data_IF_945987606880
#
_entry.id   IF_945987606880
#
_cell.length_a   1.000
_cell.length_b   1.000
_cell.length_c   1.000
_cell.angle_alpha   90.00
_cell.angle_beta   90.00
_cell.angle_gamma   90.00
#
_symmetry.space_group_name_H-M   'P 1'
#
loop_
_entity.id
_entity.type
_entity.pdbx_description
1 polymer ?
#
# COMPACT_ATOMS: atom_id res chain seq x y z
N UNK A 1 -22.27 -7.03 58.45
CA UNK A 1 -20.79 -6.33 57.98
C UNK A 1 -20.02 -7.14 57.33
N UNK A 2 -20.09 -7.26 56.21
CA UNK A 2 -19.15 -8.07 55.42
C UNK A 2 -18.19 -6.59 54.48
N UNK A 3 -16.82 -6.98 54.55
CA UNK A 3 -16.04 -5.78 54.20
C UNK A 3 -15.41 -6.28 53.00
N UNK A 4 -15.79 -6.00 51.89
CA UNK A 4 -14.94 -6.29 50.85
C UNK A 4 -13.88 -5.80 50.61
N UNK A 5 -12.94 -6.18 50.71
CA UNK A 5 -11.83 -6.63 50.40
C UNK A 5 -10.99 -6.23 48.72
N UNK A 6 -10.79 -5.20 48.71
CA UNK A 6 -10.35 -5.15 46.99
C UNK A 6 -8.23 -5.16 47.13
N UNK A 7 -8.75 -5.79 46.12
CA UNK A 7 -6.80 -6.85 46.16
C UNK A 7 -6.30 -5.59 45.17
N UNK A 8 -6.22 -3.73 44.93
CA UNK A 8 -5.32 -3.25 44.19
C UNK A 8 -5.17 -2.02 45.68
N UNK A 9 -4.81 -2.03 46.62
CA UNK A 9 -3.61 -1.36 47.50
C UNK A 9 -2.44 -1.64 47.52
N UNK A 10 -1.67 -0.82 46.46
CA UNK A 10 -0.33 -0.46 46.60
C UNK A 10 0.22 0.22 45.49
N UNK A 11 -0.22 1.53 45.12
CA UNK A 11 0.63 2.51 44.34
C UNK A 11 0.13 3.49 45.35
N UNK A 12 1.56 4.22 45.65
CA UNK A 12 1.86 5.29 46.72
C UNK A 12 1.87 6.29 45.41
N UNK A 13 1.44 7.57 45.89
CA UNK A 13 1.94 8.92 45.36
C UNK A 13 2.78 9.15 44.72
N UNK A 14 3.18 8.65 43.83
CA UNK A 14 4.29 8.89 42.79
C UNK A 14 3.57 9.93 41.62
N UNK A 15 3.90 11.18 41.69
CA UNK A 15 3.73 12.30 40.71
C UNK A 15 3.85 11.68 39.58
N UNK A 16 2.88 11.69 38.68
CA UNK A 16 3.35 11.04 37.36
C UNK A 16 3.76 12.25 36.54
N UNK A 17 4.72 12.40 35.91
CA UNK A 17 5.49 13.69 35.08
C UNK A 17 4.08 14.33 34.07
N UNK A 18 3.61 15.11 34.12
CA UNK A 18 3.35 16.17 33.27
C UNK A 18 3.84 15.92 32.24
N UNK A 19 2.71 15.05 31.72
CA UNK A 19 2.73 15.02 29.71
C UNK A 19 2.50 16.34 29.60
N UNK A 20 3.56 17.50 28.89
CA UNK A 20 3.20 18.64 28.41
C UNK A 20 2.25 18.60 27.18
N UNK A 21 0.89 18.82 27.10
CA UNK A 21 0.38 18.41 25.89
C UNK A 21 0.54 19.42 24.70
N UNK A 22 1.64 19.87 24.41
CA UNK A 22 1.84 20.39 23.53
C UNK A 22 2.50 18.97 22.42
N UNK A 23 2.34 17.88 22.06
CA UNK A 23 2.73 17.15 21.16
C UNK A 23 1.61 17.78 19.98
N UNK A 24 2.24 18.51 19.42
CA UNK A 24 2.04 18.17 17.67
C UNK A 24 1.70 17.35 16.88
N UNK A 25 0.82 16.96 16.28
CA UNK A 25 0.49 15.37 15.44
C UNK A 25 1.70 15.09 14.56
N UNK A 26 2.53 15.27 15.32
CA UNK A 26 3.51 14.22 14.50
C UNK A 26 3.96 12.86 14.48
N UNK A 27 3.64 12.23 13.88
CA UNK A 27 3.51 10.74 13.77
C UNK A 27 5.14 10.06 14.16
N UNK A 28 4.74 9.56 15.23
CA UNK A 28 5.60 8.87 16.34
C UNK A 28 6.42 7.71 15.30
N UNK A 29 7.58 8.04 14.52
CA UNK A 29 8.04 6.97 14.12
C UNK A 29 8.77 5.85 14.85
N UNK A 30 8.42 4.52 15.43
CA UNK A 30 8.89 3.53 16.32
C UNK A 30 10.46 3.58 15.97
N UNK A 31 11.59 3.35 17.08
CA UNK A 31 12.87 3.83 16.69
C UNK A 31 13.22 1.92 17.34
N UNK A 32 14.36 1.10 16.13
CA UNK A 32 14.83 0.27 16.93
C UNK A 32 16.37 -0.21 16.87
N UNK A 33 16.77 -0.42 18.10
CA UNK A 33 18.11 -0.41 18.47
C UNK A 33 18.62 -2.00 18.04
N UNK A 34 19.48 -2.13 17.15
CA UNK A 34 19.82 -3.16 16.86
C UNK A 34 21.43 -3.24 18.10
N UNK A 35 22.06 -4.64 18.83
CA UNK A 35 23.28 -4.70 19.29
C UNK A 35 23.95 -5.86 18.28
N UNK A 36 25.28 -4.95 17.80
CA UNK A 36 26.05 -5.45 16.80
C UNK A 36 27.74 -6.02 17.82
N UNK A 37 28.68 -6.79 16.99
CA UNK A 37 30.05 -6.73 17.78
C UNK A 37 30.66 -5.15 17.66
N UNK A 38 29.92 -4.44 16.76
CA UNK A 38 30.78 -2.93 16.85
C UNK A 38 29.97 -1.90 17.30
N UNK A 39 28.85 -2.42 18.20
CA UNK A 39 28.18 -1.62 18.80
C UNK A 39 26.31 -1.63 18.76
N UNK A 40 26.01 -0.07 19.02
CA UNK A 40 24.71 0.14 19.04
C UNK A 40 24.17 0.90 17.82
N UNK A 41 23.42 0.16 16.92
CA UNK A 41 22.61 1.01 16.14
C UNK A 41 21.27 1.23 15.82
N UNK A 42 20.48 2.86 15.92
CA UNK A 42 19.23 2.92 15.96
C UNK A 42 18.83 2.87 14.30
N UNK A 43 17.40 2.37 13.97
CA UNK A 43 17.14 2.75 13.28
C UNK A 43 15.63 3.22 13.21
N UNK A 44 15.07 3.68 12.48
CA UNK A 44 13.44 3.93 12.22
C UNK A 44 12.87 2.46 11.96
N UNK A 45 11.44 2.25 12.47
CA UNK A 45 11.21 0.80 12.12
C UNK A 45 10.75 0.73 10.09
N UNK A 46 10.25 1.81 9.43
CA UNK A 46 10.94 1.52 8.17
C UNK A 46 11.80 1.73 7.91
N UNK A 47 12.64 1.98 7.68
CA UNK A 47 13.98 1.55 7.18
C UNK A 47 14.39 0.11 7.57
N UNK A 48 13.87 0.02 8.69
CA UNK A 48 14.35 -1.28 9.22
C UNK A 48 14.02 -2.41 8.40
N UNK A 49 12.96 -2.28 8.23
CA UNK A 49 11.62 -3.22 7.40
C UNK A 49 12.49 -2.85 5.29
N UNK A 50 12.41 -1.89 5.37
CA UNK A 50 13.39 -1.40 4.12
C UNK A 50 14.86 -2.70 3.84
N UNK A 51 15.52 -2.25 4.56
CA UNK A 51 16.52 -3.80 4.79
C UNK A 51 16.26 -5.49 4.58
N UNK A 52 14.44 -5.36 5.03
CA UNK A 52 14.02 -6.63 4.79
C UNK A 52 13.65 -6.41 3.22
N UNK A 53 13.16 -5.48 2.35
CA UNK A 53 12.88 -5.55 0.91
C UNK A 53 11.29 -5.23 0.97
N UNK A 54 10.95 -4.53 2.22
CA UNK A 54 9.66 -4.27 2.12
C UNK A 54 9.49 -2.79 2.88
N UNK A 55 8.24 -2.31 1.72
CA UNK A 55 7.87 -1.00 1.33
C UNK A 55 6.65 -0.51 1.67
N UNK A 56 6.10 0.41 2.42
CA UNK A 56 4.56 0.76 2.91
C UNK A 56 4.04 1.87 1.86
N UNK A 57 3.06 1.51 1.50
CA UNK A 57 1.95 2.53 0.71
C UNK A 57 0.77 2.79 1.63
N UNK A 58 0.85 3.38 3.06
CA UNK A 58 -0.01 3.39 4.07
C UNK A 58 -0.81 4.83 3.94
N UNK A 59 -0.85 5.40 3.06
CA UNK A 59 -1.37 7.47 2.91
C UNK A 59 -2.11 6.81 1.49
N UNK A 60 -3.05 8.40 1.13
CA UNK A 60 -3.25 8.63 0.07
C UNK A 60 -1.64 8.48 -0.93
N UNK A 61 -1.70 8.72 -2.21
CA UNK A 61 -0.74 8.23 -3.25
C UNK A 61 -0.70 9.95 -3.61
N UNK A 62 0.30 10.37 -3.71
CA UNK A 62 0.82 11.64 -3.94
C UNK A 62 2.32 11.98 -4.73
N UNK A 63 3.38 12.83 -5.07
CA UNK A 63 4.09 13.16 -5.81
C UNK A 63 5.52 12.81 -4.90
N UNK A 64 5.32 13.58 -3.32
CA UNK A 64 6.30 12.81 -2.32
C UNK A 64 6.52 11.23 -1.92
N UNK A 65 5.30 10.55 -1.98
CA UNK A 65 4.77 8.74 -1.92
C UNK A 65 5.61 8.62 -2.92
N UNK A 66 5.54 8.77 -4.06
CA UNK A 66 5.89 8.29 -5.30
C UNK A 66 7.11 8.23 -5.69
N UNK A 67 7.81 9.59 -5.47
CA UNK A 67 9.31 9.59 -5.34
C UNK A 67 10.02 8.89 -4.49
N UNK A 68 9.27 8.81 -3.14
CA UNK A 68 9.70 7.87 -1.72
C UNK A 68 9.54 6.64 -2.30
N UNK A 69 8.59 5.99 -2.87
CA UNK A 69 8.72 4.23 -3.53
C UNK A 69 9.40 4.36 -4.22
N UNK A 70 9.09 5.14 -5.66
CA UNK A 70 10.61 4.72 -6.70
C UNK A 70 12.07 4.78 -6.09
N UNK A 71 12.57 5.77 -5.37
CA UNK A 71 13.74 5.33 -5.06
C UNK A 71 14.17 4.01 -4.38
N UNK A 72 13.00 3.92 -3.43
CA UNK A 72 13.16 2.51 -2.55
C UNK A 72 13.31 1.67 -3.50
N UNK A 73 12.45 1.66 -4.39
CA UNK A 73 12.32 0.09 -5.86
C UNK A 73 13.79 0.44 -5.75
N UNK A 74 14.52 1.37 -6.94
CA UNK A 74 15.61 1.39 -7.83
C UNK A 74 16.71 0.94 -6.26
N UNK A 75 16.68 1.84 -5.01
CA UNK A 75 18.08 1.18 -4.10
C UNK A 75 17.89 -0.44 -3.98
N UNK A 76 16.32 -1.09 -3.82
CA UNK A 76 16.35 -2.49 -3.53
C UNK A 76 16.80 -3.40 -4.70
N UNK A 77 16.81 -2.83 -6.42
CA UNK A 77 17.15 -3.03 -7.46
C UNK A 77 18.17 -3.64 -7.22
N UNK A 78 19.32 -2.28 -7.03
CA UNK A 78 20.77 -1.98 -7.10
C UNK A 78 21.44 -2.92 -5.92
N UNK A 79 20.83 -3.56 -4.76
CA UNK A 79 21.20 -3.98 -3.70
C UNK A 79 21.52 -5.64 -4.20
N UNK A 80 20.23 -6.24 -4.58
CA UNK A 80 19.95 -6.99 -5.14
C UNK A 80 18.98 -7.07 -6.07
N UNK A 81 19.03 -7.54 -7.51
CA UNK A 81 18.59 -7.61 -8.46
C UNK A 81 17.71 -9.20 -8.93
N UNK A 82 17.84 -9.95 -7.83
CA UNK A 82 17.44 -11.18 -7.59
C UNK A 82 16.27 -11.50 -7.07
N UNK A 83 16.19 -10.68 -5.37
CA UNK A 83 15.53 -11.22 -4.40
C UNK A 83 14.23 -10.25 -4.69
N UNK A 84 12.75 -10.65 -4.03
CA UNK A 84 11.92 -9.84 -4.27
C UNK A 84 11.80 -9.14 -3.50
N UNK A 85 10.73 -7.92 -4.01
CA UNK A 85 10.50 -6.68 -3.17
C UNK A 85 9.09 -6.75 -2.70
N UNK A 86 8.79 -6.41 -1.98
CA UNK A 86 7.30 -6.88 -0.96
C UNK A 86 7.16 -4.99 -1.21
N UNK A 87 5.64 -5.25 -1.28
CA UNK A 87 4.78 -3.90 -0.82
C UNK A 87 3.44 -3.94 -0.49
N UNK A 88 3.81 -3.50 0.71
CA UNK A 88 2.55 -3.35 1.58
C UNK A 88 1.77 -2.14 1.26
N UNK A 89 0.07 -2.39 0.80
CA UNK A 89 -0.64 -1.44 0.44
C UNK A 89 -2.05 -1.32 1.22
N UNK A 90 -2.05 0.14 1.59
CA UNK A 90 -3.34 0.53 2.42
C UNK A 90 -3.84 2.14 2.24
N UNK A 91 -4.40 1.98 1.15
CA UNK A 91 -4.39 3.29 0.48
C UNK A 91 -5.38 3.82 -0.18
N UNK A 92 -5.90 4.69 0.09
CA UNK A 92 -7.44 5.03 -0.24
C UNK A 92 -6.98 5.23 -2.31
N UNK A 93 -6.02 5.45 -3.36
CA UNK A 93 -5.54 5.35 -3.98
C UNK A 93 -4.73 7.10 -3.88
N UNK A 94 -4.88 7.91 -5.07
CA UNK A 94 -4.63 9.02 -4.99
C UNK A 94 -4.20 9.96 -6.52
N UNK A 95 -3.33 10.47 -6.77
CA UNK A 95 -2.72 11.10 -8.16
C UNK A 95 -2.45 9.73 -8.63
N UNK A 96 -3.16 10.16 -10.49
CA UNK A 96 -2.85 8.94 -11.32
C UNK A 96 -1.75 8.64 -11.83
N UNK A 97 -0.91 10.03 -12.00
CA UNK A 97 0.32 10.20 -12.51
C UNK A 97 1.40 9.51 -11.78
N UNK A 98 1.90 10.05 -10.40
CA UNK A 98 2.51 9.43 -9.30
C UNK A 98 2.19 8.09 -9.47
N UNK A 99 0.82 7.79 -9.48
CA UNK A 99 0.37 6.16 -9.20
C UNK A 99 1.14 5.30 -10.58
N UNK A 100 0.82 5.87 -11.52
CA UNK A 100 1.70 5.69 -12.56
C UNK A 100 3.27 5.63 -13.10
N UNK A 101 3.63 6.42 -11.99
CA UNK A 101 5.15 6.43 -12.26
C UNK A 101 5.64 5.35 -10.98
N UNK A 102 5.22 5.31 -9.95
CA UNK A 102 5.35 3.64 -9.28
C UNK A 102 4.75 2.53 -10.16
N UNK A 103 3.97 2.18 -10.49
CA UNK A 103 3.58 1.46 -11.68
C UNK A 103 4.89 0.74 -12.55
N UNK A 104 4.97 2.14 -13.23
CA UNK A 104 6.21 2.09 -14.44
C UNK A 104 7.17 1.24 -14.39
N UNK A 105 8.22 1.81 -12.60
CA UNK A 105 9.25 1.51 -12.08
C UNK A 105 9.15 0.03 -11.60
N UNK A 106 7.86 -0.59 -10.95
CA UNK A 106 7.32 -1.83 -10.56
C UNK A 106 7.52 -2.62 -11.99
N UNK A 107 7.12 -2.92 -13.08
CA UNK A 107 7.70 -2.95 -14.17
C UNK A 107 9.17 -3.13 -14.92
N UNK A 108 9.62 -2.51 -14.89
CA UNK A 108 10.94 -1.81 -15.36
C UNK A 108 12.06 -2.60 -14.59
N UNK A 109 11.94 -2.49 -13.33
CA UNK A 109 13.17 -3.40 -12.53
C UNK A 109 13.03 -4.64 -12.42
N UNK A 110 14.05 -5.27 -12.41
CA UNK A 110 14.44 -6.85 -12.54
C UNK A 110 13.62 -7.72 -11.40
N UNK A 111 13.87 -7.52 -10.09
CA UNK A 111 13.02 -8.17 -9.04
C UNK A 111 11.51 -8.19 -9.48
N UNK A 112 11.19 -9.24 -9.01
CA UNK A 112 9.85 -9.60 -8.97
C UNK A 112 9.29 -8.29 -7.85
N UNK A 113 7.78 -8.15 -7.79
CA UNK A 113 7.17 -6.99 -7.06
C UNK A 113 6.03 -7.70 -6.13
N UNK A 114 6.06 -8.08 -4.74
CA UNK A 114 4.87 -8.98 -4.27
C UNK A 114 4.04 -7.57 -3.84
N UNK A 115 2.94 -7.74 -4.22
CA UNK A 115 2.27 -7.09 -3.45
C UNK A 115 0.94 -7.08 -2.33
N UNK A 116 0.71 -6.54 -1.62
CA UNK A 116 -0.02 -7.36 -0.44
C UNK A 116 -0.80 -6.03 0.18
N UNK A 117 -2.43 -6.35 -0.27
CA UNK A 117 -3.20 -5.46 0.52
C UNK A 117 -3.23 -6.07 1.90
N UNK A 118 -3.08 -5.19 2.84
CA UNK A 118 -3.91 -5.33 4.40
C UNK A 118 -4.58 -3.77 4.92
N UNK A 119 -5.92 -4.19 4.90
CA UNK A 119 -6.95 -2.47 5.30
C UNK A 119 -7.43 -2.57 3.70
N UNK A 120 -6.91 -1.14 3.57
CA UNK A 120 -7.78 -0.94 1.90
C UNK A 120 -7.09 -1.01 1.02
N UNK A 121 -7.02 -1.38 -0.22
CA UNK A 121 -6.43 -1.23 -1.66
C UNK A 121 -7.38 -0.18 -2.45
N UNK A 122 -7.69 1.04 -2.67
CA UNK A 122 -9.00 1.93 -3.46
C UNK A 122 -8.33 2.48 -4.46
N UNK A 123 -9.26 2.46 -5.80
CA UNK A 123 -8.65 3.67 -6.73
C UNK A 123 -6.89 3.42 -7.37
N UNK A 124 -6.02 4.28 -7.28
CA UNK A 124 -4.77 3.69 -7.92
C UNK A 124 -3.91 2.79 -6.82
N UNK A 125 -4.51 2.74 -5.69
CA UNK A 125 -4.12 1.55 -4.53
C UNK A 125 -4.77 0.65 -4.86
N UNK A 126 -5.59 0.02 -5.53
CA UNK A 126 -5.91 -1.54 -6.39
C UNK A 126 -5.09 -1.53 -7.71
N UNK A 127 -5.03 -0.47 -8.29
CA UNK A 127 -4.50 -0.01 -9.47
C UNK A 127 -2.89 -1.17 -9.33
N UNK A 128 -2.03 -0.67 -8.45
CA UNK A 128 -0.69 -0.74 -8.25
C UNK A 128 -1.16 -1.99 -7.30
N UNK A 129 -1.94 -2.80 -6.55
CA UNK A 129 -1.72 -4.10 -6.15
C UNK A 129 -1.94 -4.73 -7.00
N UNK A 130 -3.02 -4.88 -8.05
CA UNK A 130 -3.35 -5.72 -9.41
C UNK A 130 -1.72 -5.75 -10.46
N UNK A 131 -1.04 -4.62 -10.54
CA UNK A 131 0.58 -4.67 -10.98
C UNK A 131 1.82 -5.05 -10.38
N UNK A 132 1.42 -5.67 -8.88
CA UNK A 132 2.31 -6.70 -8.89
C UNK A 132 2.83 -7.78 -9.47
N UNK A 133 3.40 -8.78 -9.28
CA UNK A 133 4.19 -10.16 -10.37
C UNK A 133 3.04 -10.70 -10.23
N UNK A 134 2.70 -11.55 -11.16
CA UNK A 134 1.38 -12.09 -11.39
C UNK A 134 1.98 -13.80 -10.41
N UNK A 135 0.83 -13.67 -9.87
CA UNK A 135 1.29 -15.58 -8.94
C UNK A 135 1.66 -14.88 -7.43
N UNK A 136 1.62 -13.59 -7.35
CA UNK A 136 2.32 -13.03 -6.05
C UNK A 136 1.67 -11.61 -5.70
N UNK A 137 0.34 -11.00 -6.08
CA UNK A 137 -0.36 -10.33 -5.65
C UNK A 137 -1.27 -11.28 -4.81
N UNK A 138 -1.28 -10.25 -3.66
CA UNK A 138 -2.11 -11.23 -2.21
C UNK A 138 -3.13 -9.63 -1.50
N UNK A 139 -3.80 -10.38 -0.31
CA UNK A 139 -4.59 -9.48 0.28
C UNK A 139 -4.57 -10.32 1.76
N UNK A 140 -4.76 -9.31 2.88
CA UNK A 140 -5.28 -10.17 3.80
C UNK A 140 -6.91 -10.63 4.05
N UNK A 141 -7.47 -11.10 4.99
CA UNK A 141 -8.86 -11.87 4.79
C UNK A 141 -9.52 -10.34 4.77
N UNK A 142 -9.54 -9.55 6.07
CA UNK A 142 -10.37 -8.53 5.90
C UNK A 142 -9.95 -7.20 4.97
N UNK A 143 -9.54 -7.54 4.64
CA UNK A 143 -8.88 -6.50 3.03
C UNK A 143 -9.98 -5.99 2.62
N UNK A 144 -10.09 -4.81 2.07
CA UNK A 144 -11.26 -4.24 0.78
C UNK A 144 -10.47 -4.09 -0.05
N UNK A 145 -10.89 -4.31 -1.38
CA UNK A 145 -10.16 -3.65 -2.76
C UNK A 145 -11.26 -2.54 -3.62
N UNK A 146 -11.43 -1.35 -4.15
CA UNK A 146 -11.70 -0.72 -4.80
C UNK A 146 -11.54 -0.33 -6.31
N UNK A 147 -12.18 -0.39 -7.15
CA UNK A 147 -11.99 -0.15 -8.29
C UNK A 147 -13.07 1.13 -9.09
N UNK A 148 -12.48 1.89 -9.39
CA UNK A 148 -13.13 3.14 -10.55
C UNK A 148 -12.68 3.62 -11.14
N UNK A 149 -13.14 4.59 -12.26
CA UNK A 149 -12.64 5.66 -13.19
C UNK A 149 -11.81 6.98 -12.40
N UNK A 150 -10.82 7.30 -12.86
CA UNK A 150 -10.24 8.57 -12.62
C UNK A 150 -10.97 9.67 -12.47
N UNK A 151 -11.08 10.10 -11.33
CA UNK A 151 -11.67 11.83 -11.12
C UNK A 151 -11.18 12.44 -11.82
N UNK A 152 -11.77 13.54 -12.21
CA UNK A 152 -11.20 14.59 -13.30
C UNK A 152 -11.98 15.88 -12.69
N UNK A 153 -11.47 17.15 -13.04
CA UNK A 153 -12.44 18.01 -13.45
C UNK A 153 -11.26 19.15 -14.58
N UNK A 154 -11.74 20.15 -15.18
CA UNK A 154 -11.49 20.99 -15.91
C UNK A 154 -11.79 22.48 -15.82
N UNK A 155 -11.84 23.28 -15.79
CA UNK A 155 -11.73 24.49 -15.68
C UNK A 155 -10.88 25.64 -16.48
N UNK A 156 -11.17 26.74 -17.16
CA UNK A 156 -10.89 27.86 -18.06
C UNK A 156 -11.40 27.98 -19.19
N UNK A 157 -10.74 28.30 -20.11
CA UNK A 157 -11.46 28.38 -21.74
C UNK A 157 -11.90 27.25 -22.30
N UNK A 158 -12.29 27.22 -23.02
CA UNK A 158 -13.69 25.94 -23.83
C UNK A 158 -12.61 25.15 -24.63
N UNK A 159 -11.88 25.71 -24.56
CA UNK A 159 -10.55 24.95 -25.82
C UNK A 159 -9.39 24.29 -24.43
N UNK A 160 -9.04 24.67 -23.38
CA UNK A 160 -8.31 24.10 -22.17
C UNK A 160 -9.24 23.12 -21.65
N UNK A 161 -10.50 23.51 -21.64
CA UNK A 161 -11.53 22.18 -21.23
C UNK A 161 -11.49 21.01 -21.59
N UNK A 162 -11.83 21.39 -23.27
CA UNK A 162 -11.67 19.87 -24.29
C UNK A 162 -10.78 19.19 -24.14
N UNK A 163 -9.30 19.99 -24.22
CA UNK A 163 -7.49 19.66 -24.10
C UNK A 163 -7.73 18.45 -22.76
N UNK A 164 -8.10 18.93 -21.58
CA UNK A 164 -8.14 18.50 -20.11
C UNK A 164 -9.28 17.32 -20.48
N UNK A 165 -10.55 17.42 -21.00
CA UNK A 165 -11.28 15.73 -21.31
C UNK A 165 -10.80 15.07 -22.18
N UNK A 166 -10.22 15.02 -23.19
CA UNK A 166 -9.02 14.34 -23.93
C UNK A 166 -8.38 13.61 -22.88
N UNK A 167 -7.30 14.27 -21.89
CA UNK A 167 -6.51 13.50 -21.30
C UNK A 167 -7.06 12.75 -20.60
N UNK A 168 -8.34 12.71 -19.33
CA UNK A 168 -9.09 12.46 -18.65
C UNK A 168 -9.50 11.03 -19.49
N UNK A 169 -10.32 11.23 -20.61
CA UNK A 169 -10.71 9.85 -21.22
C UNK A 169 -9.71 8.91 -21.90
N UNK A 170 -8.54 10.09 -22.04
CA UNK A 170 -7.20 8.71 -22.46
C UNK A 170 -6.71 8.29 -21.25
N UNK A 171 -6.43 8.63 -20.13
CA UNK A 171 -6.07 8.22 -19.11
C UNK A 171 -6.99 6.68 -18.63
N UNK A 172 -8.17 7.39 -18.53
CA UNK A 172 -9.36 6.25 -18.43
C UNK A 172 -9.37 5.26 -18.96
N UNK A 173 -9.59 5.04 -20.42
CA UNK A 173 -8.82 3.96 -21.43
C UNK A 173 -7.57 2.84 -20.89
N UNK A 174 -6.52 3.62 -20.85
CA UNK A 174 -5.12 3.40 -20.25
C UNK A 174 -5.43 2.60 -19.08
N UNK A 175 -5.59 2.88 -18.08
CA UNK A 175 -5.81 2.25 -17.24
C UNK A 175 -7.12 0.79 -16.74
N UNK A 176 -7.77 1.26 -17.59
CA UNK A 176 -8.75 -0.26 -17.72
C UNK A 176 -8.16 -0.79 -18.81
N UNK A 177 -7.10 -0.45 -19.97
CA UNK A 177 -6.08 -1.89 -20.61
C UNK A 177 -5.28 -2.28 -20.11
N UNK A 178 -4.52 -1.53 -19.01
CA UNK A 178 -3.69 -1.98 -18.05
C UNK A 178 -4.41 -3.15 -16.83
N UNK A 179 -5.38 -2.55 -16.00
CA UNK A 179 -6.18 -3.36 -15.35
C UNK A 179 -6.92 -4.79 -16.15
N UNK A 180 -7.46 -4.43 -17.61
CA UNK A 180 -7.46 -5.86 -18.25
C UNK A 180 -6.61 -6.75 -18.09
N UNK A 181 -5.55 -6.31 -18.47
CA UNK A 181 -4.02 -7.31 -18.41
C UNK A 181 -3.95 -7.97 -17.36
N UNK A 182 -3.77 -6.98 -16.42
CA UNK A 182 -3.27 -8.07 -15.09
C UNK A 182 -4.61 -8.86 -14.15
N UNK A 183 -5.98 -8.67 -14.65
CA UNK A 183 -7.13 -9.25 -14.37
C UNK A 183 -7.08 -10.42 -15.37
N UNK A 184 -7.11 -10.25 -16.56
CA UNK A 184 -7.51 -11.27 -17.88
C UNK A 184 -9.24 -11.34 -18.28
N UNK A 185 -9.81 -9.93 -17.07
CA UNK A 185 -10.91 -9.52 -17.74
C UNK A 185 -11.23 -8.72 -19.52
N UNK A 186 -12.25 -9.31 -20.16
CA UNK A 186 -12.61 -8.34 -21.29
C UNK A 186 -12.39 -7.40 -20.60
N UNK A 187 -12.07 -5.93 -21.63
CA UNK A 187 -11.81 -4.67 -21.47
C UNK A 187 -13.46 -4.06 -21.28
N UNK A 188 -14.44 -4.77 -22.00
CA UNK A 188 -15.63 -3.68 -21.38
C UNK A 188 -16.01 -4.36 -20.13
N UNK A 189 -15.82 -5.17 -19.58
CA UNK A 189 -16.13 -5.73 -18.23
C UNK A 189 -15.55 -4.44 -16.97
N UNK A 190 -14.39 -4.30 -17.75
CA UNK A 190 -13.41 -3.69 -16.95
C UNK A 190 -14.32 -1.79 -16.58
N UNK A 191 -14.26 -1.55 -17.98
CA UNK A 191 -14.56 -0.50 -18.13
C UNK A 191 -16.44 0.01 -17.61
N UNK A 192 -17.31 -0.93 -17.31
CA UNK A 192 -18.86 -1.18 -17.07
C UNK A 192 -18.25 -0.94 -14.87
N UNK A 193 -17.16 -2.06 -15.06
CA UNK A 193 -17.38 -2.43 -13.37
C UNK A 193 -16.49 -0.98 -12.80
N UNK A 194 -15.65 -0.25 -13.55
CA UNK A 194 -15.13 0.84 -13.09
C UNK A 194 -15.57 2.24 -13.11
N UNK A 195 -17.18 2.26 -13.54
CA UNK A 195 -17.54 3.08 -13.68
C UNK A 195 -18.12 4.22 -12.93
N UNK A 196 -18.18 3.52 -11.60
CA UNK A 196 -18.28 3.64 -10.09
C UNK A 196 -17.81 2.64 -9.22
N UNK A 197 -17.63 3.09 -8.19
CA UNK A 197 -17.13 2.34 -6.83
C UNK A 197 -17.53 1.03 -7.25
N UNK A 198 -16.65 0.44 -7.70
CA UNK A 198 -16.87 -1.12 -7.47
C UNK A 198 -16.20 -1.99 -6.40
N UNK A 199 -16.47 -2.00 -5.40
CA UNK A 199 -15.83 -2.56 -3.66
C UNK A 199 -15.79 -4.18 -3.99
N UNK A 200 -14.75 -4.95 -3.60
CA UNK A 200 -14.82 -6.49 -3.70
C UNK A 200 -14.34 -6.82 -2.05
N UNK A 201 -14.59 -7.96 -1.80
CA UNK A 201 -13.81 -8.72 -0.83
C UNK A 201 -12.08 -9.04 -1.30
N UNK A 202 -11.67 -9.69 -0.41
CA UNK A 202 -10.33 -10.46 -0.72
C UNK A 202 -10.67 -11.42 -1.54
N UNK A 203 -11.92 -12.69 -0.78
CA UNK A 203 -12.28 -13.77 -1.70
C UNK A 203 -12.73 -12.84 -3.38
N UNK A 204 -13.25 -12.00 -3.67
CA UNK A 204 -14.24 -11.70 -4.79
C UNK A 204 -12.94 -11.12 -5.48
N UNK A 205 -11.83 -10.21 -5.32
CA UNK A 205 -10.86 -9.97 -5.55
C UNK A 205 -9.72 -10.56 -6.29
N UNK A 206 -9.75 -12.22 -5.70
CA UNK A 206 -8.95 -13.29 -6.74
C UNK A 206 -9.97 -13.92 -7.24
N UNK A 207 -11.09 -13.94 -7.55
CA UNK A 207 -12.50 -14.21 -8.42
C UNK A 207 -12.01 -13.38 -9.55
N UNK A 208 -11.73 -12.78 -9.21
CA UNK A 208 -12.24 -11.15 -10.17
C UNK A 208 -11.01 -11.45 -11.55
N UNK A 209 -9.85 -11.77 -10.32
CA UNK A 209 -8.20 -11.85 -10.80
C UNK A 209 -7.67 -10.82 -10.79
N UNK A 210 -7.84 -9.75 -9.57
CA UNK A 210 -6.91 -8.39 -9.39
C UNK A 210 -6.12 -8.98 -8.37
N UNK A 211 -6.02 -9.93 -7.56
CA UNK A 211 -5.15 -10.74 -6.94
C UNK A 211 -5.10 -12.15 -6.95
N UNK A 212 -3.87 -12.79 -6.42
CA UNK A 212 -2.99 -14.02 -7.22
C UNK A 212 -4.00 -14.93 -5.70
N UNK A 213 -4.16 -14.59 -4.46
CA UNK A 213 -4.40 -15.27 -2.82
C UNK A 213 -4.95 -14.51 -2.16
N UNK A 214 -5.48 -14.95 -1.01
CA UNK A 214 -5.43 -14.73 0.33
C UNK A 214 -4.81 -15.08 1.14
N UNK A 215 -3.92 -13.96 1.97
CA UNK A 215 -3.19 -14.99 3.16
C UNK A 215 -3.78 -14.62 4.17
N UNK A 216 -3.67 -16.45 4.50
CA UNK A 216 -4.03 -17.11 6.05
C UNK A 216 -3.20 -17.23 6.93
N UNK A 217 -3.40 -17.62 7.93
CA UNK A 217 -2.43 -17.69 8.88
C UNK A 217 -2.09 -18.79 9.18
N UNK A 218 -2.63 -20.35 8.25
CA UNK A 218 -1.87 -21.17 8.07
C UNK A 218 -0.93 -21.49 6.84
N UNK A 219 -0.55 -20.59 5.96
CA UNK A 219 0.14 -20.60 4.67
C UNK A 219 1.69 -19.68 5.95
N UNK A 220 1.42 -18.45 6.59
CA UNK A 220 2.42 -18.02 6.92
C UNK A 220 3.02 -19.04 7.60
N UNK A 221 2.77 -20.01 8.46
CA UNK A 221 3.97 -20.83 9.18
C UNK A 221 4.02 -21.86 8.33
N UNK A 222 4.12 -22.13 7.26
CA UNK A 222 4.02 -23.02 6.19
C UNK A 222 5.85 -22.45 5.15
N UNK A 223 5.90 -21.53 5.15
CA UNK A 223 7.16 -21.20 4.90
C UNK A 223 8.36 -21.45 5.32
N UNK A 224 9.44 -22.75 4.59
CA UNK A 224 10.45 -22.60 5.61
C UNK A 224 11.44 -21.60 5.44
N UNK A 225 11.92 -21.35 7.00
CA UNK A 225 13.21 -20.78 7.41
C UNK A 225 14.22 -21.00 7.00
N UNK A 226 14.53 -20.72 5.88
CA UNK A 226 15.75 -21.03 5.35
C UNK A 226 16.93 -20.14 5.73
#
# INVERSE_FOLDING_TARGET
MLESHSPYGFLGNKKLPQINSAMTQGNVVPMVVEQSGIGERAFDIYSRLLRERIIFVGTAIDDKVADSVVAQLLYLEAEDPEKDIQIYINSPGGSVYSGLAMYDTMQQIQPDVVTICYGIAASMGAFLLSGGTKGKRMALPSSRIMIHQPLGGAQGQATDIEIQAKEILYIKQRLNELIAGHTGQPFDKIAADTERDFYMSSEDAVEYGLIDKVITKSEALSSPTT
#
